data_IF_384509292224
#
_entry.id   IF_384509292224
#
_cell.length_a   1.000
_cell.length_b   1.000
_cell.length_c   1.000
_cell.angle_alpha   90.00
_cell.angle_beta   90.00
_cell.angle_gamma   90.00
#
_symmetry.space_group_name_H-M   'P 1'
#
loop_
_entity.id
_entity.type
_entity.pdbx_description
1 polymer ?
#
# COMPACT_ATOMS: atom_id res chain seq x y z
N UNK A 1 -45.19 -0.88 6.60
CA UNK A 1 -44.02 -0.28 7.67
C UNK A 1 -42.45 -1.19 7.21
N UNK A 2 -43.12 -2.89 7.35
CA UNK A 2 -42.10 -3.30 7.56
C UNK A 2 -40.89 -3.26 6.32
N UNK A 3 -40.97 -2.97 5.56
CA UNK A 3 -40.37 -2.50 3.89
C UNK A 3 -39.48 -1.59 4.18
N UNK A 4 -39.73 -0.45 4.59
CA UNK A 4 -39.03 0.47 5.24
C UNK A 4 -38.20 0.00 6.40
N UNK A 5 -38.34 -0.50 7.29
CA UNK A 5 -37.54 -0.82 8.49
C UNK A 5 -36.53 -2.07 7.53
N UNK A 6 -36.48 -2.94 7.03
CA UNK A 6 -35.58 -3.59 6.30
C UNK A 6 -35.16 -3.25 5.60
N UNK A 7 -35.48 -1.94 4.33
CA UNK A 7 -34.35 -1.29 3.86
C UNK A 7 -33.41 0.03 4.79
N UNK A 8 -33.63 0.09 5.58
CA UNK A 8 -33.24 0.68 7.18
C UNK A 8 -31.97 0.14 7.24
N UNK A 9 -32.70 -1.13 7.77
CA UNK A 9 -31.43 -2.14 8.32
C UNK A 9 -30.69 -3.01 7.37
N UNK A 10 -31.09 -3.26 6.00
CA UNK A 10 -30.34 -3.40 5.05
C UNK A 10 -29.07 -2.31 4.33
N UNK A 11 -30.00 -1.03 4.57
CA UNK A 11 -28.90 0.17 4.59
C UNK A 11 -27.90 0.25 5.65
N UNK A 12 -28.48 0.34 7.29
CA UNK A 12 -27.17 -0.49 8.45
C UNK A 12 -26.25 -1.17 8.23
N UNK A 13 -26.73 -2.19 7.54
CA UNK A 13 -25.92 -3.67 7.51
C UNK A 13 -24.81 -3.15 6.98
N UNK A 14 -25.50 -2.73 5.01
CA UNK A 14 -24.52 -2.07 4.08
C UNK A 14 -23.49 -1.16 4.47
N UNK A 15 -24.21 -0.26 5.41
CA UNK A 15 -23.17 0.91 6.22
C UNK A 15 -22.12 0.21 7.08
N UNK A 16 -22.57 -0.80 7.83
CA UNK A 16 -21.48 -1.53 8.96
C UNK A 16 -20.61 -2.22 8.04
N UNK A 17 -21.08 -2.91 6.75
CA UNK A 17 -20.07 -3.48 6.21
C UNK A 17 -19.41 -3.07 5.22
N UNK A 18 -19.30 -1.55 5.09
CA UNK A 18 -18.47 -1.06 4.64
C UNK A 18 -17.40 0.13 5.26
N UNK A 19 -17.77 -0.40 6.67
CA UNK A 19 -16.36 -0.01 7.71
C UNK A 19 -15.30 -1.11 8.03
N UNK A 20 -14.88 -1.97 7.17
CA UNK A 20 -13.81 -2.65 7.40
C UNK A 20 -12.57 -2.67 6.46
N UNK A 21 -11.67 -1.30 7.33
CA UNK A 21 -10.14 -1.82 7.08
C UNK A 21 -9.65 -3.43 7.25
N UNK A 22 -9.89 -3.78 6.57
CA UNK A 22 -8.75 -5.26 6.58
C UNK A 22 -7.59 -5.46 6.62
N UNK A 23 -6.87 -5.64 7.69
CA UNK A 23 -5.17 -6.01 7.90
C UNK A 23 -4.92 -7.32 8.09
N UNK A 24 -4.16 -7.57 7.08
CA UNK A 24 -3.29 -9.28 7.67
C UNK A 24 -4.30 -10.59 7.56
N UNK A 25 -4.61 -11.05 6.29
CA UNK A 25 -6.03 -12.41 6.62
C UNK A 25 -4.13 -13.23 5.92
N UNK A 26 -3.81 -14.43 6.82
CA UNK A 26 -3.18 -15.20 6.47
C UNK A 26 -3.98 -16.63 6.05
N UNK A 27 -3.67 -16.95 4.69
CA UNK A 27 -3.96 -17.99 4.05
C UNK A 27 -2.75 -19.45 3.22
N UNK A 28 -3.02 -20.60 4.03
CA UNK A 28 -1.89 -22.05 3.78
C UNK A 28 -2.39 -22.70 3.16
N UNK A 29 -1.85 -22.55 1.90
CA UNK A 29 -2.21 -23.68 0.82
C UNK A 29 -1.07 -24.58 0.74
N UNK A 30 -0.72 -25.74 1.58
CA UNK A 30 0.05 -26.65 1.34
C UNK A 30 1.36 -26.00 2.03
N UNK A 31 2.49 -25.60 1.34
CA UNK A 31 4.19 -24.98 1.83
C UNK A 31 3.93 -23.61 1.34
N UNK A 32 2.78 -23.15 0.20
CA UNK A 32 2.57 -21.79 -0.16
C UNK A 32 1.73 -21.27 0.79
N UNK A 33 2.25 -20.36 1.86
CA UNK A 33 1.51 -19.22 3.01
C UNK A 33 1.25 -17.62 1.95
N UNK A 34 0.14 -17.21 1.72
CA UNK A 34 -0.39 -16.00 1.32
C UNK A 34 -0.83 -15.04 2.68
N UNK A 35 -0.52 -13.74 2.93
CA UNK A 35 -0.94 -12.88 3.34
C UNK A 35 -1.57 -11.74 2.57
N UNK A 36 -2.68 -11.56 2.96
CA UNK A 36 -3.36 -10.50 2.24
C UNK A 36 -3.38 -8.98 3.08
N UNK A 37 -3.07 -8.29 2.79
CA UNK A 37 -2.77 -6.67 3.68
C UNK A 37 -3.84 -5.55 2.40
N UNK A 38 -4.74 -5.29 3.50
CA UNK A 38 -5.60 -4.18 2.76
C UNK A 38 -5.30 -2.92 3.56
N UNK A 39 -4.81 -1.68 2.90
CA UNK A 39 -4.30 -0.37 3.77
C UNK A 39 -5.65 -0.01 3.22
N UNK A 40 -6.81 0.01 3.48
CA UNK A 40 -8.03 0.77 3.24
C UNK A 40 -8.06 1.95 3.76
N UNK A 41 -9.03 3.18 3.24
CA UNK A 41 -9.34 4.44 3.83
C UNK A 41 -10.73 4.50 3.99
N UNK A 42 -12.04 4.60 4.51
CA UNK A 42 -13.23 3.91 4.70
C UNK A 42 -13.78 5.26 4.15
N UNK A 43 -13.11 5.72 2.63
CA UNK A 43 -14.38 6.86 2.05
C UNK A 43 -14.89 6.80 1.71
N UNK A 44 -16.02 6.99 1.69
CA UNK A 44 -17.45 7.34 0.67
C UNK A 44 -17.05 8.47 -0.60
N UNK A 45 -17.50 7.43 -1.66
CA UNK A 45 -17.36 8.55 -3.30
C UNK A 45 -18.83 9.78 -2.73
N UNK A 46 -18.54 10.67 -2.60
CA UNK A 46 -19.58 12.09 -3.13
C UNK A 46 -19.30 12.70 -4.17
N UNK A 47 -20.45 12.88 -4.72
CA UNK A 47 -20.34 13.69 -5.81
C UNK A 47 -21.14 15.27 -5.94
N UNK A 48 -20.50 15.81 -6.69
CA UNK A 48 -20.86 17.15 -6.58
C UNK A 48 -21.01 18.36 -7.71
N UNK A 49 -21.89 18.07 -8.48
CA UNK A 49 -22.44 17.92 -9.70
C UNK A 49 -21.54 17.13 -10.96
N UNK A 50 -20.59 17.09 -11.47
CA UNK A 50 -19.82 16.13 -12.52
C UNK A 50 -18.19 15.83 -11.78
N UNK A 51 -17.95 16.49 -10.34
CA UNK A 51 -16.83 16.32 -9.67
C UNK A 51 -17.26 15.19 -8.74
N UNK A 52 -15.93 14.51 -8.60
CA UNK A 52 -16.01 13.56 -7.30
C UNK A 52 -14.62 13.80 -6.45
N UNK A 53 -15.51 13.30 -5.06
CA UNK A 53 -14.40 13.36 -3.75
C UNK A 53 -14.52 11.58 -3.46
N UNK A 54 -13.39 11.67 -2.73
CA UNK A 54 -13.28 10.51 -1.99
C UNK A 54 -12.90 11.19 -0.25
N UNK A 55 -14.24 11.32 0.62
CA UNK A 55 -14.69 11.97 1.89
C UNK A 55 -14.47 10.84 2.66
N UNK A 56 -13.83 10.71 3.38
CA UNK A 56 -13.07 10.14 5.39
C UNK A 56 -13.45 11.02 6.28
N UNK A 57 -14.41 10.29 7.25
CA UNK A 57 -14.77 11.25 8.19
C UNK A 57 -14.09 10.52 9.35
N UNK A 58 -13.11 11.32 9.98
CA UNK A 58 -11.93 10.66 10.76
C UNK A 58 -13.13 11.15 12.22
N UNK A 59 -13.86 11.43 12.42
CA UNK A 59 -14.46 12.25 13.47
C UNK A 59 -15.44 11.02 13.78
N UNK A 60 -16.07 10.38 12.64
CA UNK A 60 -16.34 9.51 13.33
C UNK A 60 -16.06 8.14 14.26
N UNK A 61 -16.51 8.20 15.47
CA UNK A 61 -15.82 6.45 16.19
C UNK A 61 -15.91 5.81 15.56
N UNK A 62 -16.64 5.00 14.73
CA UNK A 62 -16.58 3.78 13.70
C UNK A 62 -15.24 3.59 13.05
N UNK A 63 -14.47 4.95 12.20
CA UNK A 63 -13.75 4.83 11.31
C UNK A 63 -12.44 4.87 12.49
N UNK A 64 -12.49 5.69 13.83
CA UNK A 64 -11.54 5.41 14.62
C UNK A 64 -11.03 3.93 15.43
N UNK A 65 -12.47 3.27 15.19
CA UNK A 65 -12.30 1.87 15.62
C UNK A 65 -11.44 1.34 15.02
N UNK A 66 -11.89 1.31 13.44
CA UNK A 66 -11.30 0.92 12.31
C UNK A 66 -10.14 0.75 12.23
N UNK A 67 -9.34 2.07 12.31
CA UNK A 67 -8.20 2.12 12.09
C UNK A 67 -7.16 1.76 13.49
N UNK A 68 -7.80 1.94 14.76
CA UNK A 68 -6.99 1.14 15.83
C UNK A 68 -7.13 -0.22 15.77
N UNK A 69 -7.79 -1.01 14.92
CA UNK A 69 -8.24 -2.53 14.77
C UNK A 69 -6.88 -2.74 14.10
N UNK A 70 -6.92 -2.04 12.84
CA UNK A 70 -5.74 -2.10 11.69
C UNK A 70 -4.70 -2.03 12.21
N UNK A 71 -3.68 -0.98 13.16
CA UNK A 71 -3.03 -0.89 13.64
C UNK A 71 -1.92 -2.26 14.47
N UNK A 72 -3.41 -2.61 15.03
CA UNK A 72 -3.09 -4.16 15.93
C UNK A 72 -2.64 -5.31 15.30
N UNK A 73 -3.25 -5.12 13.96
CA UNK A 73 -3.63 -6.46 13.06
C UNK A 73 -1.67 -6.60 12.24
N UNK A 74 -1.44 -5.02 11.91
CA UNK A 74 0.03 -5.08 11.64
C UNK A 74 1.36 -5.85 12.47
N UNK A 75 0.96 -5.46 13.41
CA UNK A 75 2.34 -6.23 14.53
C UNK A 75 2.38 -7.96 14.70
N UNK A 76 0.63 -8.54 13.61
CA UNK A 76 0.60 -10.06 13.39
C UNK A 76 1.30 -10.66 12.75
N UNK A 77 1.59 -9.74 11.25
CA UNK A 77 2.52 -10.02 10.29
C UNK A 77 4.09 -10.06 10.22
N UNK A 78 4.70 -9.24 11.01
CA UNK A 78 6.35 -8.93 11.79
C UNK A 78 6.39 -10.36 11.92
N UNK A 79 5.45 -10.52 13.31
CA UNK A 79 5.94 -12.09 13.38
C UNK A 79 6.14 -13.50 12.73
N UNK A 80 4.78 -13.34 11.63
CA UNK A 80 4.85 -14.23 10.49
C UNK A 80 5.92 -14.44 9.93
N UNK A 81 6.28 -13.63 9.32
CA UNK A 81 7.60 -12.99 8.56
C UNK A 81 8.87 -13.81 9.19
N UNK A 82 9.32 -13.35 10.21
CA UNK A 82 10.23 -13.51 10.93
C UNK A 82 10.22 -14.96 11.50
N UNK A 83 9.08 -16.09 11.84
CA UNK A 83 9.11 -17.22 11.51
C UNK A 83 9.08 -17.58 10.05
N UNK A 84 8.74 -17.12 9.53
CA UNK A 84 9.33 -17.92 7.86
C UNK A 84 10.41 -17.70 7.44
N UNK A 85 11.57 -16.52 7.74
CA UNK A 85 12.42 -16.32 7.50
C UNK A 85 13.37 -17.41 8.21
N UNK A 86 13.22 -17.33 9.43
CA UNK A 86 13.85 -18.63 10.23
C UNK A 86 13.69 -20.52 9.63
N UNK A 87 12.24 -20.48 8.73
CA UNK A 87 12.39 -21.96 8.21
C UNK A 87 12.82 -21.90 6.53
N UNK A 88 12.25 -20.78 6.32
CA UNK A 88 13.19 -20.52 5.00
C UNK A 88 14.50 -20.88 4.70
N UNK A 89 15.58 -20.14 5.91
CA UNK A 89 17.10 -20.78 6.12
C UNK A 89 17.53 -21.81 6.26
N UNK A 90 16.61 -22.41 6.80
CA UNK A 90 16.60 -24.22 7.18
C UNK A 90 16.47 -24.60 6.23
N UNK A 91 15.04 -24.46 5.62
CA UNK A 91 14.53 -25.77 5.29
C UNK A 91 14.83 -25.53 3.75
N UNK A 92 14.59 -24.39 3.07
CA UNK A 92 14.53 -24.16 1.86
C UNK A 92 15.68 -23.65 1.04
N UNK A 93 16.55 -22.07 1.67
CA UNK A 93 17.79 -22.09 0.89
C UNK A 93 18.49 -23.15 0.63
N UNK A 94 18.83 -23.93 1.66
CA UNK A 94 19.81 -24.82 1.00
C UNK A 94 19.92 -25.27 -0.32
N UNK A 95 18.48 -25.66 -0.73
CA UNK A 95 17.80 -26.52 -2.15
C UNK A 95 18.43 -25.54 -3.16
N UNK A 96 17.81 -24.05 -3.00
CA UNK A 96 18.23 -22.26 -4.39
C UNK A 96 19.54 -22.53 -4.12
N UNK A 97 20.01 -22.35 -3.22
CA UNK A 97 21.63 -22.16 -2.72
C UNK A 97 22.37 -23.42 -4.08
N UNK A 98 21.88 -25.02 -3.53
CA UNK A 98 22.40 -25.83 -4.40
C UNK A 98 22.22 -25.56 -6.56
N UNK A 99 20.74 -25.29 -6.35
CA UNK A 99 20.49 -24.76 -7.73
C UNK A 99 21.46 -23.65 -8.35
N UNK A 100 21.67 -22.54 -7.57
CA UNK A 100 22.33 -21.39 -7.97
C UNK A 100 23.67 -21.46 -8.29
N UNK A 101 24.44 -22.16 -7.25
CA UNK A 101 26.00 -22.83 -7.19
C UNK A 101 26.28 -23.76 -8.54
N UNK A 102 25.17 -24.49 -8.85
CA UNK A 102 25.70 -25.66 -9.74
C UNK A 102 25.31 -24.81 -11.09
N UNK A 103 24.44 -24.01 -11.43
CA UNK A 103 24.43 -22.93 -12.25
C UNK A 103 25.27 -22.12 -12.23
N UNK A 104 26.54 -21.77 -11.47
CA UNK A 104 27.30 -20.46 -11.34
C UNK A 104 26.84 -19.37 -11.10
N UNK A 105 25.87 -19.22 -10.77
CA UNK A 105 25.50 -17.68 -10.34
C UNK A 105 25.95 -17.08 -9.10
N UNK A 106 26.42 -15.83 -9.65
CA UNK A 106 26.95 -14.81 -8.22
C UNK A 106 26.27 -13.27 -8.25
N UNK A 107 25.05 -13.74 -9.14
CA UNK A 107 24.09 -12.36 -9.26
C UNK A 107 23.45 -11.67 -7.98
N UNK A 108 22.13 -10.77 -8.43
CA UNK A 108 21.26 -10.15 -7.27
C UNK A 108 20.49 -11.26 -7.08
N UNK A 109 20.17 -11.55 -6.06
CA UNK A 109 19.31 -12.51 -5.41
C UNK A 109 17.19 -11.74 -5.82
N UNK A 110 17.61 -10.50 -5.27
CA UNK A 110 16.39 -9.78 -5.41
C UNK A 110 16.23 -8.94 -6.38
N UNK A 111 14.90 -8.48 -6.51
CA UNK A 111 14.80 -7.36 -8.17
C UNK A 111 13.10 -7.30 -8.06
N UNK A 112 12.79 -6.25 -8.51
CA UNK A 112 11.58 -6.07 -8.85
C UNK A 112 11.11 -6.39 -10.51
N UNK A 113 10.31 -7.15 -10.30
CA UNK A 113 9.41 -8.05 -11.61
C UNK A 113 8.71 -7.47 -12.59
N UNK A 114 7.90 -6.27 -11.99
CA UNK A 114 6.92 -5.69 -12.70
C UNK A 114 7.50 -4.40 -12.12
N UNK A 115 7.15 -3.82 -13.55
CA UNK A 115 7.11 -2.00 -13.65
C UNK A 115 8.55 -1.35 -12.98
N UNK A 116 9.52 -2.14 -12.58
CA UNK A 116 11.00 -1.60 -12.54
C UNK A 116 11.74 -1.40 -13.74
N UNK A 117 12.94 -1.37 -13.65
CA UNK A 117 14.11 -1.40 -15.36
C UNK A 117 14.15 -2.55 -15.57
N UNK A 118 14.92 -2.25 -17.15
CA UNK A 118 14.37 -3.44 -17.58
C UNK A 118 15.74 -4.34 -17.13
N UNK A 119 16.78 -4.00 -16.51
CA UNK A 119 18.08 -4.60 -16.17
C UNK A 119 17.27 -5.69 -14.76
N UNK A 120 16.13 -5.52 -13.81
CA UNK A 120 15.40 -6.16 -13.05
C UNK A 120 15.07 -7.27 -14.02
N UNK A 121 14.00 -7.48 -15.04
CA UNK A 121 13.61 -8.45 -15.70
C UNK A 121 14.92 -9.42 -16.67
N UNK A 122 16.13 -9.01 -17.16
CA UNK A 122 17.05 -9.65 -17.51
C UNK A 122 17.72 -10.64 -16.36
N UNK A 123 17.51 -10.26 -14.80
CA UNK A 123 17.72 -10.66 -13.45
C UNK A 123 17.02 -12.10 -13.28
N UNK A 124 15.76 -11.55 -13.48
CA UNK A 124 14.70 -12.61 -13.19
C UNK A 124 14.82 -13.79 -14.52
N UNK A 125 15.00 -13.93 -15.53
CA UNK A 125 15.39 -14.42 -16.34
C UNK A 125 16.52 -15.27 -16.74
N UNK A 126 17.31 -14.84 -16.13
CA UNK A 126 18.69 -15.56 -15.37
C UNK A 126 18.57 -16.49 -14.95
N UNK A 127 17.27 -16.00 -13.49
CA UNK A 127 17.62 -17.47 -12.20
C UNK A 127 16.30 -17.75 -12.66
N UNK A 128 15.68 -17.44 -13.43
CA UNK A 128 14.62 -18.81 -13.42
C UNK A 128 15.05 -19.92 -14.61
N UNK A 129 15.89 -19.43 -15.30
CA UNK A 129 16.91 -20.75 -16.00
C UNK A 129 17.43 -21.50 -15.16
N UNK A 130 18.28 -21.03 -14.20
CA UNK A 130 19.10 -21.50 -13.23
C UNK A 130 18.76 -22.59 -11.98
N UNK A 131 17.63 -22.09 -11.31
CA UNK A 131 16.28 -22.15 -10.28
C UNK A 131 15.25 -22.28 -10.53
N UNK A 132 14.92 -23.50 -10.10
CA UNK A 132 13.36 -24.46 -10.55
C UNK A 132 12.36 -23.38 -9.47
N UNK A 133 12.74 -23.13 -8.35
CA UNK A 133 11.98 -22.33 -7.26
C UNK A 133 11.60 -21.06 -8.20
N UNK A 134 12.78 -20.19 -8.34
CA UNK A 134 12.81 -19.35 -9.11
C UNK A 134 11.53 -19.18 -10.45
N UNK A 135 11.60 -20.27 -11.26
CA UNK A 135 10.94 -20.01 -12.12
C UNK A 135 9.50 -20.17 -11.83
N UNK A 136 9.31 -21.32 -11.00
CA UNK A 136 7.68 -21.33 -10.40
C UNK A 136 7.21 -20.24 -9.77
N UNK A 137 8.20 -19.18 -9.00
CA UNK A 137 7.76 -18.40 -8.13
C UNK A 137 6.76 -16.88 -9.36
N UNK A 138 8.08 -16.79 -10.22
CA UNK A 138 7.93 -16.12 -11.40
C UNK A 138 6.64 -16.24 -12.08
N UNK A 139 6.21 -17.38 -12.56
CA UNK A 139 5.10 -18.20 -13.00
C UNK A 139 3.46 -18.08 -12.23
N UNK A 140 4.00 -18.05 -11.17
CA UNK A 140 2.82 -17.61 -9.99
C UNK A 140 2.80 -16.04 -10.25
N UNK A 141 3.80 -15.33 -9.85
CA UNK A 141 3.42 -13.54 -9.90
C UNK A 141 2.72 -13.23 -11.06
N UNK A 142 2.91 -13.75 -12.33
CA UNK A 142 2.36 -13.38 -13.76
C UNK A 142 1.11 -13.89 -13.64
N UNK A 143 0.46 -15.00 -12.62
CA UNK A 143 -1.32 -15.30 -12.52
C UNK A 143 -1.51 -14.72 -11.43
N UNK A 144 -0.92 -13.95 -10.65
CA UNK A 144 -1.45 -13.72 -9.01
C UNK A 144 -1.86 -11.76 -10.14
N UNK A 145 -0.49 -10.87 -10.18
CA UNK A 145 -0.64 -9.86 -11.32
C UNK A 145 -1.67 -9.57 -12.22
N UNK A 146 -2.01 -10.84 -13.09
CA UNK A 146 -2.61 -10.52 -14.10
C UNK A 146 -4.38 -10.61 -13.35
N UNK A 147 -4.31 -12.09 -12.41
CA UNK A 147 -5.99 -11.61 -11.67
C UNK A 147 -6.20 -10.55 -10.67
N UNK A 148 -4.92 -9.69 -10.38
CA UNK A 148 -5.33 -9.01 -9.77
C UNK A 148 -5.57 -7.51 -10.69
N UNK A 149 -5.12 -7.13 -11.79
CA UNK A 149 -5.28 -6.71 -13.08
C UNK A 149 -6.88 -6.95 -13.38
N UNK A 150 -6.57 -7.80 -13.74
CA UNK A 150 -8.39 -8.37 -14.68
C UNK A 150 -9.48 -7.95 -13.01
N UNK A 151 -9.49 -7.78 -11.88
CA UNK A 151 -10.40 -7.84 -10.73
C UNK A 151 -10.10 -5.93 -10.54
N UNK A 152 -9.44 -5.24 -11.59
CA UNK A 152 -9.42 -3.78 -11.41
C UNK A 152 -8.47 -3.11 -10.47
N UNK A 153 -7.77 -3.98 -10.48
CA UNK A 153 -6.37 -3.46 -9.15
C UNK A 153 -5.56 -2.80 -9.94
N UNK A 154 -5.05 -1.55 -9.71
CA UNK A 154 -3.67 -1.09 -10.29
C UNK A 154 -2.44 -1.93 -9.62
N UNK A 155 -1.83 -3.02 -10.02
CA UNK A 155 -0.80 -3.21 -9.72
C UNK A 155 1.03 -2.35 -9.99
N UNK A 156 1.32 -1.82 -8.93
CA UNK A 156 2.13 -0.98 -8.74
C UNK A 156 3.69 -1.61 -8.49
N UNK A 157 3.71 -2.85 -7.92
CA UNK A 157 5.04 -3.03 -8.28
C UNK A 157 5.12 -4.97 -7.34
N UNK A 158 5.86 -5.86 -8.00
CA UNK A 158 5.88 -7.23 -8.07
C UNK A 158 7.28 -7.88 -7.37
N UNK A 159 7.62 -7.38 -6.24
CA UNK A 159 8.73 -8.15 -5.90
C UNK A 159 9.11 -9.07 -5.63
N UNK A 160 10.05 -9.76 -5.96
CA UNK A 160 10.23 -11.11 -5.98
C UNK A 160 11.90 -11.06 -4.96
N UNK A 161 12.45 -11.65 -3.84
CA UNK A 161 13.44 -11.81 -3.20
C UNK A 161 13.23 -13.69 -3.37
N UNK A 162 14.71 -13.82 -3.73
CA UNK A 162 15.48 -15.18 -3.78
C UNK A 162 15.86 -15.37 -2.26
N UNK A 163 16.63 -14.80 -1.83
CA UNK A 163 17.44 -14.77 -0.52
C UNK A 163 16.40 -14.89 0.52
N UNK A 164 15.05 -14.27 0.58
CA UNK A 164 14.40 -14.86 1.49
C UNK A 164 13.09 -15.40 1.48
N UNK A 165 12.90 -15.99 0.30
CA UNK A 165 11.76 -16.75 -0.27
C UNK A 165 10.42 -16.37 -0.16
N UNK A 166 10.19 -15.08 -0.34
CA UNK A 166 8.90 -14.40 -0.57
C UNK A 166 8.72 -13.51 -1.87
N UNK A 167 7.57 -13.37 -2.03
CA UNK A 167 6.57 -12.80 -3.20
C UNK A 167 6.17 -11.59 -2.74
N UNK A 168 6.47 -10.02 -2.94
CA UNK A 168 5.94 -9.02 -2.69
C UNK A 168 4.80 -8.58 -3.34
N UNK A 169 3.63 -8.26 -3.38
CA UNK A 169 3.20 -7.27 -4.80
C UNK A 169 2.50 -6.27 -4.04
N UNK A 170 2.24 -5.43 -4.62
CA UNK A 170 1.65 -4.12 -4.31
C UNK A 170 0.88 -3.61 -5.38
N UNK A 171 -0.40 -3.37 -4.44
CA UNK A 171 -1.47 -3.32 -6.01
C UNK A 171 -2.48 -1.59 -5.08
N UNK A 172 -2.60 -1.24 -5.86
CA UNK A 172 -3.71 0.22 -5.34
C UNK A 172 -4.89 -0.01 -6.11
N UNK A 173 -5.72 0.52 -5.39
CA UNK A 173 -7.48 0.50 -5.68
C UNK A 173 -7.95 1.86 -5.49
N UNK A 174 -9.12 1.88 -5.96
CA UNK A 174 -10.07 3.22 -5.37
C UNK A 174 -10.69 3.59 -3.79
N UNK A 175 -10.55 4.51 -3.22
CA UNK A 175 -10.53 4.72 -1.54
C UNK A 175 -12.28 4.13 -1.57
N UNK A 176 -12.68 3.19 -0.55
CA UNK A 176 -14.16 2.92 -0.21
C UNK A 176 -14.55 1.33 -0.84
N UNK A 177 -12.93 0.88 -1.77
CA UNK A 177 -13.58 0.10 -2.19
C UNK A 177 -12.92 -1.69 -2.53
N UNK A 178 -11.75 -1.03 -1.24
CA UNK A 178 -11.16 -2.13 -1.58
C UNK A 178 -10.91 -3.60 -0.53
N UNK A 179 -12.22 -3.52 0.38
CA UNK A 179 -13.09 -4.34 0.68
C UNK A 179 -13.62 -5.12 -0.07
N UNK A 180 -14.23 -4.67 -1.12
CA UNK A 180 -15.21 -5.33 -1.88
C UNK A 180 -14.70 -6.33 -2.91
N UNK A 181 -13.29 -5.38 -3.72
CA UNK A 181 -12.05 -5.49 -4.09
C UNK A 181 -11.15 -7.11 -3.76
N UNK A 182 -10.55 -6.93 -2.40
CA UNK A 182 -10.06 -7.98 -1.66
C UNK A 182 -10.62 -9.32 -1.65
N UNK A 183 -12.40 -8.93 -1.81
CA UNK A 183 -12.73 -10.68 -1.45
C UNK A 183 -13.08 -11.10 -2.90
N UNK A 184 -13.61 -10.10 -3.73
CA UNK A 184 -13.23 -10.88 -5.63
C UNK A 184 -11.84 -11.15 -5.19
N UNK A 185 -11.00 -10.75 -4.92
CA UNK A 185 -9.24 -10.87 -5.75
C UNK A 185 -9.08 -12.33 -4.47
N UNK A 186 -9.45 -12.56 -3.41
CA UNK A 186 -9.19 -13.63 -3.09
C UNK A 186 -9.72 -14.87 -3.10
N UNK A 187 -11.15 -14.64 -3.93
CA UNK A 187 -11.74 -16.15 -4.34
C UNK A 187 -11.26 -15.71 -6.03
N UNK A 188 -10.77 -15.15 -6.76
CA UNK A 188 -10.39 -15.38 -8.24
C UNK A 188 -9.03 -15.80 -8.27
N UNK A 189 -8.41 -15.83 -6.85
CA UNK A 189 -6.69 -16.61 -6.62
C UNK A 189 -6.52 -17.92 -5.73
N UNK A 190 -7.53 -18.14 -5.35
CA UNK A 190 -7.59 -19.30 -4.62
C UNK A 190 -7.96 -20.36 -5.69
N UNK A 191 -7.72 -20.38 -6.44
CA UNK A 191 -7.73 -21.79 -7.63
C UNK A 191 -6.17 -21.47 -8.39
N UNK A 192 -5.46 -20.42 -8.44
CA UNK A 192 -4.09 -20.44 -8.71
C UNK A 192 -3.28 -20.94 -7.40
N UNK A 193 -3.69 -20.42 -6.72
CA UNK A 193 -2.80 -21.09 -4.72
C UNK A 193 -2.66 -22.15 -4.55
N UNK A 194 -4.02 -22.79 -4.64
CA UNK A 194 -3.90 -24.18 -4.87
C UNK A 194 -3.04 -24.92 -5.91
N UNK A 195 -2.87 -24.74 -6.80
CA UNK A 195 -2.53 -25.20 -7.84
C UNK A 195 -0.78 -25.08 -7.91
N UNK A 196 -0.27 -23.99 -6.88
CA UNK A 196 0.61 -24.04 -6.23
C UNK A 196 1.65 -24.35 -5.11
N UNK A 197 0.74 -24.85 -4.14
CA UNK A 197 0.71 -25.35 -2.76
C UNK A 197 1.82 -26.36 -2.91
N UNK A 198 2.38 -26.78 -4.02
CA UNK A 198 4.06 -27.35 -3.16
C UNK A 198 4.85 -26.48 -2.92
N UNK A 199 4.70 -25.18 -3.52
CA UNK A 199 6.09 -24.30 -3.20
C UNK A 199 5.98 -23.69 -2.22
N UNK A 200 7.10 -24.15 -1.46
CA UNK A 200 7.62 -23.33 0.11
C UNK A 200 8.18 -21.73 -0.52
N UNK A 201 6.79 -20.83 -0.34
CA UNK A 201 6.85 -19.54 -0.76
C UNK A 201 6.22 -18.74 0.10
N UNK A 202 6.55 -17.64 0.82
CA UNK A 202 5.66 -16.58 1.46
C UNK A 202 5.27 -15.68 -0.06
N UNK A 203 3.38 -15.24 0.47
CA UNK A 203 3.05 -14.38 -0.47
C UNK A 203 2.64 -13.42 0.10
N UNK A 204 3.23 -12.18 -0.33
CA UNK A 204 2.19 -10.74 0.48
C UNK A 204 1.97 -9.91 -0.44
N UNK A 205 0.29 -9.77 -0.37
CA UNK A 205 -0.14 -9.19 -1.38
C UNK A 205 -1.03 -7.78 -0.37
N UNK A 206 -0.04 -6.60 -1.11
CA UNK A 206 -0.93 -5.49 -0.16
C UNK A 206 -1.56 -5.00 -1.19
N UNK A 207 -2.74 -4.59 -1.12
CA UNK A 207 -3.77 -3.89 -1.16
C UNK A 207 -3.97 -2.16 -0.76
N UNK A 208 -3.49 -1.10 -1.57
CA UNK A 208 -3.95 0.34 -1.18
C UNK A 208 -4.94 1.12 -1.24
N UNK A 209 -5.33 1.49 -0.91
CA UNK A 209 -6.03 2.60 -1.32
C UNK A 209 -5.89 4.07 -1.34
N UNK A 210 -6.17 4.67 -3.17
CA UNK A 210 -5.37 5.36 -3.55
C UNK A 210 -5.87 6.19 -4.18
N UNK A 211 -6.45 7.48 -3.97
CA UNK A 211 -6.84 8.40 -4.57
C UNK A 211 -5.77 8.34 -6.13
N UNK A 212 -6.91 8.03 -6.93
CA UNK A 212 -6.61 8.12 -8.55
C UNK A 212 -5.89 9.75 -8.86
N UNK A 213 -5.23 9.90 -9.61
CA UNK A 213 -4.40 10.86 -10.25
C UNK A 213 -5.33 11.71 -10.07
N UNK A 214 -5.17 13.70 -9.84
CA UNK A 214 -6.01 14.29 -9.59
C UNK A 214 -5.46 15.20 -11.23
N UNK A 215 -6.30 16.35 -11.74
CA UNK A 215 -5.50 16.69 -13.33
C UNK A 215 -5.14 17.99 -12.29
N UNK A 216 -4.89 18.30 -10.77
CA UNK A 216 -4.58 19.45 -10.06
C UNK A 216 -2.94 19.22 -9.85
N UNK A 217 -2.49 17.63 -10.43
CA UNK A 217 -1.23 16.58 -10.06
C UNK A 217 -0.62 17.07 -11.60
N UNK A 218 -1.29 15.82 -12.00
CA UNK A 218 -0.83 15.91 -13.80
C UNK A 218 -0.19 16.57 -14.33
N UNK A 219 0.56 16.30 -15.07
CA UNK A 219 1.44 17.06 -15.97
C UNK A 219 1.94 18.21 -15.58
N UNK A 220 2.21 18.80 -14.29
CA UNK A 220 2.61 19.98 -13.51
C UNK A 220 4.14 19.88 -13.07
N UNK A 221 4.90 20.54 -13.23
CA UNK A 221 6.55 21.04 -12.73
C UNK A 221 6.13 21.60 -11.47
N UNK A 222 7.26 21.42 -10.46
CA UNK A 222 7.10 21.61 -8.93
C UNK A 222 6.88 23.39 -8.70
N UNK A 223 6.91 23.92 -9.80
CA UNK A 223 6.07 25.54 -9.52
C UNK A 223 5.24 25.91 -9.67
N UNK A 224 4.32 24.81 -10.92
CA UNK A 224 2.90 25.12 -11.06
C UNK A 224 2.69 24.70 -10.01
N UNK A 225 2.99 23.34 -9.47
CA UNK A 225 2.38 22.69 -8.41
C UNK A 225 2.57 23.59 -6.79
N UNK A 226 3.19 24.06 -6.99
CA UNK A 226 3.21 25.25 -5.40
C UNK A 226 2.46 26.13 -5.75
N UNK A 227 2.68 26.66 -6.85
CA UNK A 227 1.09 27.80 -7.18
C UNK A 227 -0.40 27.25 -6.94
N UNK A 228 -0.84 26.44 -7.24
CA UNK A 228 -1.87 25.50 -7.74
C UNK A 228 -2.12 25.61 -6.18
N UNK A 229 -1.59 24.91 -5.39
CA UNK A 229 -1.87 24.48 -3.56
C UNK A 229 -1.96 25.55 -3.06
N UNK A 230 -1.07 26.86 -3.08
CA UNK A 230 -1.19 27.91 -2.44
C UNK A 230 -2.14 28.15 -2.94
N UNK A 231 -3.27 28.44 -4.14
CA UNK A 231 -4.26 29.29 -4.07
C UNK A 231 -5.23 27.90 -3.98
N UNK A 232 -5.30 26.89 -3.75
CA UNK A 232 -6.05 25.97 -3.61
C UNK A 232 -6.29 25.87 -1.64
N UNK A 233 -5.37 26.00 -0.99
CA UNK A 233 -4.91 26.33 0.41
C UNK A 233 -6.10 27.37 0.62
N UNK A 234 -5.60 29.01 -0.06
CA UNK A 234 -6.24 30.46 0.19
C UNK A 234 -7.85 30.16 -0.07
N UNK A 235 -8.32 29.47 -1.14
CA UNK A 235 -9.95 29.15 -1.28
C UNK A 235 -10.28 28.45 -0.43
N UNK A 236 -9.30 27.33 0.16
CA UNK A 236 -10.03 26.26 1.48
C UNK A 236 -10.24 27.53 3.01
N UNK A 237 -8.94 28.12 3.25
CA UNK A 237 -9.09 28.79 4.55
C UNK A 237 -10.65 30.54 4.06
N UNK A 238 -10.61 30.58 3.11
CA UNK A 238 -11.77 31.39 2.53
C UNK A 238 -12.87 31.10 3.01
N UNK A 239 -13.42 29.28 2.57
CA UNK A 239 -14.41 28.73 2.68
C UNK A 239 -15.15 28.74 4.24
N UNK A 240 -13.40 28.47 5.16
CA UNK A 240 -14.00 28.71 6.52
C UNK A 240 -14.17 30.27 7.07
N UNK A 241 -13.48 31.54 6.63
CA UNK A 241 -13.90 32.42 6.80
C UNK A 241 -15.14 32.96 7.05
N UNK A 242 -15.81 32.46 5.75
CA UNK A 242 -17.44 32.78 4.88
C UNK A 242 -18.10 32.05 5.85
N UNK A 243 -17.55 30.72 6.58
CA UNK A 243 -18.29 30.08 7.73
C UNK A 243 -18.63 30.54 8.91
N UNK A 244 -17.90 31.78 9.12
CA UNK A 244 -17.83 31.51 10.71
C UNK A 244 -16.52 30.90 11.35
N UNK A 245 -16.22 30.12 10.80
CA UNK A 245 -15.13 28.86 11.70
C UNK A 245 -13.98 29.66 11.60
N UNK A 246 -13.08 29.56 12.62
CA UNK A 246 -11.44 29.91 12.93
C UNK A 246 -10.85 28.78 12.48
N UNK A 247 -10.01 28.77 11.79
CA UNK A 247 -9.00 27.30 11.56
C UNK A 247 -7.99 27.93 11.77
N UNK A 248 -6.59 26.97 12.39
CA UNK A 248 -5.51 27.48 12.49
C UNK A 248 -4.21 26.90 10.95
N UNK A 249 -4.24 28.11 10.29
CA UNK A 249 -3.13 27.64 9.31
C UNK A 249 -2.40 26.20 9.57
N UNK A 250 -2.06 25.35 8.88
CA UNK A 250 -0.61 24.48 9.12
C UNK A 250 -0.92 23.46 9.69
N UNK A 251 -2.37 23.40 10.58
CA UNK A 251 -2.78 22.59 11.50
C UNK A 251 -3.89 21.59 11.27
N UNK A 252 -4.60 22.47 10.95
CA UNK A 252 -6.07 22.21 11.14
C UNK A 252 -6.62 22.25 9.28
N UNK A 253 -5.36 22.45 8.59
CA UNK A 253 -6.09 22.50 7.09
C UNK A 253 -4.80 22.14 6.26
N UNK A 254 -4.33 21.07 5.60
CA UNK A 254 -3.38 20.23 5.08
C UNK A 254 -3.77 20.01 3.69
N UNK A 255 -2.80 20.19 2.93
CA UNK A 255 -3.12 19.63 1.22
C UNK A 255 -2.02 19.27 1.02
N UNK A 256 -1.58 18.10 0.47
CA UNK A 256 -0.74 17.33 -0.41
C UNK A 256 -0.63 16.17 -1.75
N UNK A 257 0.05 15.30 -1.84
CA UNK A 257 0.09 14.64 -3.16
C UNK A 257 0.35 13.35 -2.27
N UNK A 258 -0.98 12.59 -2.52
CA UNK A 258 -0.84 11.56 -1.97
C UNK A 258 -0.31 9.96 -2.66
N UNK A 259 0.01 8.95 -2.39
CA UNK A 259 0.13 7.63 -3.11
C UNK A 259 -0.74 7.66 -3.98
N UNK A 260 0.14 7.45 -5.34
CA UNK A 260 -0.58 7.43 -7.12
C UNK A 260 -0.99 8.82 -7.68
N UNK A 261 -0.28 9.61 -6.84
CA UNK A 261 -0.76 11.14 -7.65
C UNK A 261 -1.82 11.61 -7.32
N UNK A 262 -2.71 11.08 -6.45
CA UNK A 262 -3.88 12.02 -5.96
C UNK A 262 -3.99 12.84 -5.18
N UNK A 263 -4.52 14.10 -4.98
CA UNK A 263 -4.54 15.35 -4.10
C UNK A 263 -5.12 14.84 -2.66
N UNK A 264 -5.00 15.59 -1.50
CA UNK A 264 -4.78 14.45 -0.13
C UNK A 264 -5.15 16.00 0.38
N UNK A 265 -6.41 16.14 0.78
CA UNK A 265 -7.00 17.12 2.04
C UNK A 265 -6.97 16.60 3.41
N UNK A 266 -5.95 17.36 4.24
CA UNK A 266 -7.05 16.75 5.42
C UNK A 266 -7.51 17.99 6.31
N UNK A 267 -8.78 18.04 6.85
CA UNK A 267 -9.12 19.14 6.58
C UNK A 267 -10.29 19.16 8.58
N UNK A 268 -10.35 20.12 8.84
CA UNK A 268 -10.56 20.61 10.47
C UNK A 268 -12.56 20.31 9.84
N UNK A 269 -13.44 19.20 10.25
CA UNK A 269 -14.87 19.05 10.07
C UNK A 269 -15.41 20.53 10.26
N UNK A 270 -15.74 20.99 8.89
CA UNK A 270 -16.64 22.09 8.49
C UNK A 270 -18.52 22.11 9.29
N UNK A 271 -18.98 22.91 9.53
CA UNK A 271 -20.25 22.92 10.08
C UNK A 271 -21.67 22.36 9.14
N UNK A 272 -21.22 22.13 7.64
CA UNK A 272 -21.71 21.85 7.14
C UNK A 272 -20.69 21.23 5.72
N UNK A 273 -20.50 20.45 5.66
CA UNK A 273 -19.45 19.64 4.53
C UNK A 273 -20.03 19.68 3.17
N UNK A 274 -21.28 19.51 3.12
CA UNK A 274 -21.91 19.67 1.36
C UNK A 274 -21.77 21.02 1.00
N UNK A 275 -22.15 21.53 2.20
CA UNK A 275 -21.92 23.14 1.42
C UNK A 275 -20.50 23.29 1.40
N UNK A 276 -19.82 23.04 2.05
CA UNK A 276 -18.40 23.73 2.25
C UNK A 276 -17.87 22.58 0.78
N UNK A 277 -18.03 21.61 0.54
CA UNK A 277 -17.61 20.68 -0.97
C UNK A 277 -17.97 21.43 -2.24
N UNK A 278 -19.35 21.43 -1.82
CA UNK A 278 -19.78 22.55 -2.72
C UNK A 278 -19.13 23.72 -3.31
N UNK A 279 -19.12 24.71 -1.92
CA UNK A 279 -18.68 25.80 -2.21
C UNK A 279 -17.06 25.80 -2.57
N UNK A 280 -16.33 24.91 -2.51
CA UNK A 280 -15.04 24.24 -2.69
C UNK A 280 -14.65 24.14 -4.33
N UNK A 281 -15.48 23.28 -4.94
CA UNK A 281 -16.08 22.73 -5.92
C UNK A 281 -15.96 23.82 -7.04
N UNK A 282 -17.15 24.97 -6.44
CA UNK A 282 -17.33 26.21 -7.42
C UNK A 282 -16.05 27.42 -7.71
N UNK A 283 -15.04 27.66 -6.46
CA UNK A 283 -14.15 28.19 -6.52
C UNK A 283 -13.34 27.37 -6.91
N UNK A 284 -12.87 26.54 -6.64
CA UNK A 284 -11.42 25.61 -7.24
C UNK A 284 -12.14 25.12 -8.77
N UNK A 285 -12.85 25.14 -9.48
CA UNK A 285 -13.26 25.02 -10.60
C UNK A 285 -13.39 26.07 -11.70
N UNK A 286 -13.84 27.42 -10.98
CA UNK A 286 -13.72 28.59 -11.45
C UNK A 286 -11.68 29.16 -11.34
N UNK A 287 -10.82 28.62 -10.67
CA UNK A 287 -9.98 29.11 -10.15
C UNK A 287 -8.72 28.20 -11.46
N UNK A 288 -9.03 26.67 -11.17
CA UNK A 288 -8.73 26.12 -12.34
C UNK A 288 -8.94 25.40 -13.41
N UNK A 289 -10.14 25.53 -14.08
CA UNK A 289 -10.70 25.39 -15.15
C UNK A 289 -11.41 23.92 -15.37
N UNK A 290 -10.80 23.31 -13.93
CA UNK A 290 -10.96 21.67 -13.97
C UNK A 290 -11.54 21.14 -12.68
N UNK A 291 -12.40 20.04 -12.87
CA UNK A 291 -12.74 19.64 -11.30
C UNK A 291 -12.07 18.94 -10.76
N UNK A 292 -11.82 18.70 -9.13
CA UNK A 292 -10.40 18.80 -8.25
C UNK A 292 -11.02 16.92 -8.53
N UNK A 293 -11.24 16.16 -9.46
CA UNK A 293 -11.50 14.84 -9.28
C UNK A 293 -9.32 14.03 -8.77
N UNK A 294 -10.07 13.09 -8.22
CA UNK A 294 -8.98 12.16 -7.86
C UNK A 294 -8.62 12.97 -6.22
N UNK A 295 -9.59 13.72 -5.94
CA UNK A 295 -9.16 14.12 -4.28
C UNK A 295 -9.64 13.40 -3.41
N UNK A 296 -8.79 13.04 -2.31
CA UNK A 296 -9.20 12.79 -1.03
C UNK A 296 -9.67 13.41 -0.14
N UNK A 297 -10.78 13.65 0.78
CA UNK A 297 -10.55 14.56 1.91
C UNK A 297 -10.86 13.89 3.05
N UNK A 298 -10.18 14.08 4.16
CA UNK A 298 -10.11 14.00 5.55
C UNK A 298 -10.77 14.74 6.23
N UNK A 299 -11.96 14.62 6.47
CA UNK A 299 -12.73 15.59 7.95
C UNK A 299 -12.19 14.97 9.04
N UNK A 300 -11.99 15.61 9.78
CA UNK A 300 -11.21 15.29 11.18
C UNK A 300 -11.65 16.47 12.43
N UNK A 301 -12.04 16.25 13.78
CA UNK A 301 -12.26 17.06 14.68
C UNK A 301 -11.11 17.90 15.15
N UNK A 302 -9.76 17.12 15.21
CA UNK A 302 -8.26 16.90 15.48
C UNK A 302 -7.83 16.50 14.46
N UNK A 303 -7.04 17.49 13.77
CA UNK A 303 -5.49 16.99 12.71
C UNK A 303 -4.61 16.48 13.82
N UNK A 304 -4.43 15.29 14.30
CA UNK A 304 -3.48 14.55 14.99
C UNK A 304 -2.45 13.67 13.37
N UNK A 305 -1.33 14.33 13.62
CA UNK A 305 -0.61 13.84 12.84
C UNK A 305 0.32 12.95 14.11
N UNK A 306 -0.64 12.30 14.83
CA UNK A 306 0.08 11.24 15.84
C UNK A 306 0.36 9.98 14.86
N UNK A 307 1.66 9.78 14.58
CA UNK A 307 2.22 8.67 13.69
C UNK A 307 1.50 8.29 12.37
N UNK A 308 2.75 8.71 11.65
CA UNK A 308 2.33 8.78 9.80
C UNK A 308 1.64 7.07 9.32
N UNK A 309 0.21 7.08 9.53
CA UNK A 309 -0.15 6.16 8.80
C UNK A 309 -0.49 6.28 7.22
N UNK A 310 0.42 6.20 6.30
CA UNK A 310 -0.16 6.33 5.14
C UNK A 310 0.03 7.42 4.42
N UNK A 311 0.85 8.46 4.32
CA UNK A 311 1.39 9.54 4.01
C UNK A 311 2.80 9.45 3.44
N UNK A 312 3.09 9.64 1.89
CA UNK A 312 4.38 9.23 1.62
C UNK A 312 5.22 10.69 1.63
N UNK A 313 6.24 10.36 3.18
CA UNK A 313 7.11 11.37 3.68
C UNK A 313 7.99 11.12 2.14
N UNK A 314 8.73 11.96 1.59
CA UNK A 314 9.50 11.82 0.41
C UNK A 314 10.30 10.98 0.34
N UNK A 315 9.88 9.60 -0.01
CA UNK A 315 10.84 8.70 -0.30
C UNK A 315 11.94 8.57 -0.39
N UNK A 316 12.63 9.79 -1.47
CA UNK A 316 14.06 10.29 -1.92
C UNK A 316 15.00 10.51 -0.42
N UNK A 317 14.46 10.78 0.45
CA UNK A 317 15.36 10.99 1.71
C UNK A 317 15.03 9.41 2.88
N UNK A 318 14.42 8.79 2.93
CA UNK A 318 13.76 7.97 3.29
C UNK A 318 14.73 6.62 3.15
N UNK A 319 15.05 6.00 1.40
CA UNK A 319 15.53 5.33 0.99
C UNK A 319 17.01 5.63 1.30
N UNK A 320 17.35 6.80 1.33
CA UNK A 320 18.92 6.72 1.51
C UNK A 320 19.20 6.26 2.73
N UNK A 321 18.23 6.65 3.94
CA UNK A 321 18.79 6.11 5.14
C UNK A 321 18.05 4.99 5.31
N UNK A 322 17.17 4.16 4.82
CA UNK A 322 16.48 2.83 4.65
C UNK A 322 18.19 1.70 4.11
N UNK A 323 18.26 2.29 3.04
CA UNK A 323 19.17 1.65 2.15
C UNK A 323 20.97 1.34 2.81
N UNK A 324 20.74 2.70 3.64
CA UNK A 324 22.39 3.06 4.47
C UNK A 324 22.13 1.63 5.60
N UNK A 325 20.92 1.84 6.24
CA UNK A 325 20.55 0.67 7.58
C UNK A 325 20.70 -0.65 7.08
N UNK A 326 20.38 -1.05 6.13
CA UNK A 326 20.20 -2.07 5.03
C UNK A 326 21.47 -2.83 5.33
N UNK A 327 22.52 -1.75 4.47
CA UNK A 327 23.42 -1.92 3.64
C UNK A 327 24.70 -2.32 4.89
N UNK A 328 24.82 -1.19 5.84
CA UNK A 328 25.20 -1.46 7.17
C UNK A 328 24.73 -2.51 7.70
N UNK A 329 23.50 -2.88 7.58
CA UNK A 329 23.12 -4.36 8.51
C UNK A 329 23.94 -5.86 7.60
N UNK A 330 23.92 -5.83 6.18
CA UNK A 330 24.43 -6.60 5.51
C UNK A 330 25.98 -6.66 5.77
N UNK A 331 26.64 -5.63 5.88
CA UNK A 331 27.73 -5.34 6.00
C UNK A 331 28.31 -5.82 7.02
N UNK A 332 28.26 -5.31 8.47
CA UNK A 332 27.73 -6.25 9.93
C UNK A 332 27.83 -7.58 9.68
N UNK A 333 26.40 -8.04 8.84
CA UNK A 333 26.24 -9.74 9.47
C UNK A 333 27.48 -10.43 8.12
N UNK A 334 27.81 -9.78 6.93
CA UNK A 334 29.32 -10.68 6.85
C UNK A 334 30.43 -10.46 7.22
N UNK A 335 30.36 -8.95 7.74
CA UNK A 335 31.69 -9.44 8.53
C UNK A 335 31.56 -10.11 10.08
N UNK A 336 30.43 -9.99 10.52
CA UNK A 336 30.73 -11.10 11.49
C UNK A 336 30.28 -12.52 11.43
N UNK A 337 29.82 -13.07 9.76
CA UNK A 337 30.35 -14.64 9.57
C UNK A 337 31.55 -14.58 9.05
N UNK A 338 32.54 -13.57 8.56
CA UNK A 338 33.72 -14.18 8.49
C UNK A 338 34.95 -13.85 9.54
N UNK A 339 34.41 -13.26 10.48
CA UNK A 339 35.53 -13.71 12.12
C UNK A 339 34.81 -14.22 12.95
N UNK A 340 33.76 -15.35 12.91
CA UNK A 340 33.40 -16.29 13.02
C UNK A 340 33.64 -17.45 12.64
N UNK A 341 33.80 -17.74 10.93
CA UNK A 341 34.60 -18.62 10.17
C UNK A 341 36.11 -18.16 10.40
N UNK A 342 36.76 -17.56 11.01
CA UNK A 342 37.87 -17.44 10.76
C UNK A 342 38.62 -17.78 12.40
N UNK A 343 37.83 -17.41 13.31
CA UNK A 343 37.99 -17.99 14.47
C UNK A 343 37.49 -19.60 14.81
N UNK A 344 36.66 -20.09 14.00
CA UNK A 344 36.75 -21.65 13.78
C UNK A 344 37.89 -22.20 13.41
N UNK A 345 38.66 -21.23 11.78
CA UNK A 345 39.82 -22.11 12.08
C UNK A 345 40.65 -21.92 12.53
N UNK A 346 41.15 -21.22 13.47
CA UNK A 346 42.19 -20.73 14.10
C UNK A 346 42.06 -21.51 15.31
N UNK A 347 40.74 -22.28 15.59
CA UNK A 347 40.38 -23.70 16.66
C UNK A 347 40.22 -24.53 16.35
N UNK A 348 40.96 -24.85 15.23
CA UNK A 348 41.22 -26.25 14.24
C UNK A 348 42.74 -26.27 14.35
N UNK A 349 43.49 -25.42 14.07
CA UNK A 349 44.65 -25.19 14.09
C UNK A 349 45.37 -25.21 15.45
N UNK A 350 45.31 -24.58 16.54
CA UNK A 350 45.53 -25.03 18.08
C UNK A 350 44.89 -26.27 18.70
#
# INVERSE_FOLDING_TARGET
>A
MVVRTLLVILLIAVALNAVFTYHDEIHRFGNLTVVYSLLGKPATEVRVGDCIYYVVRAYDPNIMKAFNEAVKKMGQTDKLVEKWQIKFASEVWPVIDGELRAGNYSGPLDFDYCCGAEAEKVVAMKLSKISKWVNNTLTLAEKVEKVLRESGAEVKSVYVSVGQGYLGIVASTRPGKGASHLANIKNSLDNVFKSYRNIPLLVLIDIHETAPPSPYIESADDEVLRERFVKLYGITLQIYNNSGMSVKPGIEVLIGIGPGRGLIMMLKTPPNESRFLKTLTEMATREFGTCPNGTLIEFANEIRVESLIGVEIPWHLVILETVALVATASALIYLARRRIKELFHRLKTT
#
